data_IF_014490280110
#
_entry.id   IF_014490280110
#
_cell.length_a   1.000
_cell.length_b   1.000
_cell.length_c   1.000
_cell.angle_alpha   90.00
_cell.angle_beta   90.00
_cell.angle_gamma   90.00
#
_symmetry.space_group_name_H-M   'P 1'
#
loop_
_entity.id
_entity.type
_entity.pdbx_description
1 polymer ?
#
# COMPACT_ATOMS: atom_id res chain seq x y z
N UNK A 1 -5.30 -28.86 18.32
CA UNK A 1 -4.90 -28.08 17.14
C UNK A 1 -3.65 -28.05 17.82
N UNK A 2 -2.11 -28.56 17.15
CA UNK A 2 -1.15 -28.83 17.24
C UNK A 2 -0.49 -27.73 17.10
N UNK A 3 0.33 -26.75 17.81
CA UNK A 3 1.76 -26.07 17.53
C UNK A 3 2.90 -26.64 17.09
N UNK A 4 3.52 -26.17 15.50
CA UNK A 4 4.68 -26.09 14.97
C UNK A 4 5.91 -25.22 15.29
N UNK A 5 6.54 -25.63 16.05
CA UNK A 5 7.67 -24.71 16.30
C UNK A 5 8.27 -24.72 15.25
N UNK A 6 8.89 -23.05 15.23
CA UNK A 6 10.28 -22.90 13.79
C UNK A 6 11.11 -22.87 14.36
N UNK A 7 12.16 -24.20 14.28
CA UNK A 7 13.35 -24.42 14.12
C UNK A 7 14.49 -23.39 13.92
N UNK A 8 15.56 -22.74 14.99
CA UNK A 8 16.47 -22.17 14.47
C UNK A 8 16.99 -22.68 13.57
N UNK A 9 17.90 -21.96 13.22
CA UNK A 9 18.93 -21.89 11.37
C UNK A 9 20.13 -21.46 12.09
N UNK A 10 21.15 -22.24 12.19
CA UNK A 10 22.86 -21.89 12.52
C UNK A 10 23.12 -20.57 12.16
N UNK A 11 23.58 -19.44 12.67
CA UNK A 11 24.01 -17.90 12.52
C UNK A 11 25.40 -18.74 11.51
N UNK A 12 25.47 -17.48 10.20
CA UNK A 12 26.38 -17.66 9.37
C UNK A 12 27.35 -16.78 10.53
N UNK A 13 29.04 -16.84 10.18
CA UNK A 13 29.86 -15.83 10.95
C UNK A 13 29.86 -15.04 9.57
N UNK A 14 29.85 -13.46 9.94
CA UNK A 14 30.30 -12.77 9.47
C UNK A 14 31.64 -12.59 9.29
N UNK A 15 32.32 -12.78 8.23
CA UNK A 15 33.99 -12.42 7.76
C UNK A 15 33.39 -11.25 7.60
N UNK A 16 35.05 -9.84 8.31
CA UNK A 16 35.51 -9.33 8.32
C UNK A 16 36.14 -9.21 6.66
N UNK A 17 36.04 -8.56 6.06
CA UNK A 17 36.74 -8.18 4.78
C UNK A 17 37.22 -6.92 4.90
N UNK A 18 39.02 -7.44 5.44
CA UNK A 18 39.87 -5.75 5.45
C UNK A 18 39.77 -5.41 4.25
N UNK A 19 40.35 -4.19 4.30
CA UNK A 19 40.55 -3.47 3.21
C UNK A 19 41.63 -3.76 2.02
N UNK A 20 41.72 -4.24 1.39
CA UNK A 20 43.02 -4.14 0.48
C UNK A 20 43.25 -2.26 -0.64
N UNK A 21 43.96 -1.74 0.04
CA UNK A 21 44.40 -0.58 -0.52
C UNK A 21 45.14 -0.93 -1.89
N UNK A 22 44.43 0.07 -2.94
CA UNK A 22 45.16 0.75 -4.24
C UNK A 22 46.22 0.86 -3.96
N UNK A 23 47.64 0.33 -4.89
CA UNK A 23 49.29 1.21 -5.37
C UNK A 23 49.48 0.82 -6.77
N UNK A 24 48.80 1.46 -7.72
CA UNK A 24 49.09 1.99 -8.73
C UNK A 24 50.33 2.79 -8.52
N UNK A 25 51.54 2.65 -9.08
CA UNK A 25 52.80 2.81 -9.53
C UNK A 25 53.21 1.91 -11.09
N UNK A 26 53.33 2.74 -12.43
CA UNK A 26 53.76 3.89 -12.84
C UNK A 26 55.40 3.63 -13.81
N UNK A 27 54.89 3.71 -15.15
CA UNK A 27 55.63 3.69 -16.05
C UNK A 27 57.39 3.73 -15.57
N UNK A 28 57.90 2.74 -16.38
CA UNK A 28 59.11 3.26 -17.22
C UNK A 28 59.64 1.92 -18.34
N UNK A 29 59.74 2.32 -19.54
CA UNK A 29 60.18 2.85 -21.13
C UNK A 29 61.68 2.83 -20.82
N UNK A 30 61.98 2.36 -22.22
CA UNK A 30 62.85 2.02 -22.84
C UNK A 30 64.02 0.95 -22.66
N UNK A 31 64.98 0.41 -23.90
CA UNK A 31 64.61 0.48 -25.08
C UNK A 31 65.53 -0.68 -25.85
N UNK A 32 65.63 -1.05 -27.42
CA UNK A 32 66.16 -1.58 -27.64
C UNK A 32 67.71 -1.82 -28.39
N UNK A 33 68.44 -2.85 -28.10
CA UNK A 33 69.89 -2.54 -28.80
C UNK A 33 70.17 -3.96 -29.59
N UNK A 34 70.76 -4.04 -30.94
CA UNK A 34 71.51 -5.07 -31.83
C UNK A 34 72.55 -5.32 -31.37
N UNK A 35 72.86 -6.51 -31.49
CA UNK A 35 73.84 -7.22 -32.60
C UNK A 35 75.66 -6.44 -32.08
N UNK A 36 76.40 -7.50 -31.57
CA UNK A 36 78.07 -8.02 -32.41
C UNK A 36 77.98 -9.03 -32.51
N UNK A 37 78.55 -9.72 -33.47
CA UNK A 37 79.31 -10.96 -33.59
C UNK A 37 80.64 -11.49 -32.54
N UNK A 38 81.17 -12.53 -32.52
CA UNK A 38 82.48 -13.00 -32.61
C UNK A 38 82.76 -14.57 -32.98
N UNK A 39 83.75 -14.68 -33.53
CA UNK A 39 83.81 -15.85 -34.45
C UNK A 39 84.82 -17.06 -34.08
N UNK A 40 84.66 -18.32 -34.26
CA UNK A 40 85.56 -19.02 -34.02
C UNK A 40 84.78 -21.12 -34.76
N UNK A 41 85.13 -21.07 -35.85
CA UNK A 41 84.77 -23.12 -36.36
C UNK A 41 86.16 -23.40 -35.72
N UNK A 42 85.99 -24.82 -35.91
CA UNK A 42 85.78 -25.90 -36.35
C UNK A 42 85.31 -26.99 -35.93
N UNK A 43 85.54 -28.79 -36.05
CA UNK A 43 85.04 -29.15 -37.39
C UNK A 43 84.07 -29.54 -37.87
N UNK A 44 83.39 -29.97 -38.87
CA UNK A 44 82.32 -30.37 -39.41
C UNK A 44 82.54 -32.20 -39.23
N UNK A 45 81.32 -33.15 -38.00
CA UNK A 45 81.01 -34.43 -38.30
C UNK A 45 79.24 -34.23 -38.90
N UNK A 46 79.48 -35.02 -39.92
CA UNK A 46 78.21 -35.34 -40.94
C UNK A 46 77.32 -35.97 -39.84
N UNK A 47 76.07 -35.69 -39.14
CA UNK A 47 75.60 -36.09 -38.53
C UNK A 47 74.23 -35.64 -38.58
N UNK A 48 73.79 -35.70 -39.94
CA UNK A 48 72.25 -35.59 -40.67
C UNK A 48 71.15 -36.14 -39.97
N UNK A 49 71.40 -37.19 -39.09
CA UNK A 49 69.85 -37.87 -38.82
C UNK A 49 69.26 -37.29 -37.30
N UNK A 50 70.09 -36.72 -36.79
CA UNK A 50 69.55 -36.56 -35.33
C UNK A 50 69.14 -34.77 -35.12
N UNK A 51 68.90 -34.16 -35.95
CA UNK A 51 68.59 -32.64 -36.01
C UNK A 51 67.12 -32.73 -36.66
N UNK A 52 66.22 -33.40 -37.49
CA UNK A 52 65.37 -33.50 -37.93
C UNK A 52 64.42 -33.57 -36.60
N UNK A 53 65.08 -34.71 -35.87
CA UNK A 53 64.16 -35.62 -34.65
C UNK A 53 63.83 -34.53 -33.85
N UNK A 54 64.65 -33.92 -33.37
CA UNK A 54 65.19 -32.95 -32.40
C UNK A 54 64.29 -31.70 -32.78
N UNK A 55 64.10 -31.43 -33.99
CA UNK A 55 63.08 -30.04 -34.84
C UNK A 55 61.61 -30.99 -34.10
N UNK A 56 61.47 -32.28 -35.00
CA UNK A 56 60.25 -32.57 -34.39
C UNK A 56 59.44 -32.59 -33.19
N UNK A 57 60.51 -32.81 -32.17
CA UNK A 57 59.70 -32.72 -30.91
C UNK A 57 59.90 -31.31 -30.64
N UNK A 58 60.57 -30.25 -30.54
CA UNK A 58 60.33 -28.87 -30.22
C UNK A 58 58.94 -28.49 -30.88
N UNK A 59 58.49 -28.49 -31.96
CA UNK A 59 57.23 -28.06 -32.78
C UNK A 59 56.38 -29.03 -32.43
N UNK A 60 56.59 -30.11 -32.30
CA UNK A 60 55.48 -30.76 -31.08
C UNK A 60 55.24 -30.06 -29.60
N UNK A 61 56.18 -29.62 -28.99
CA UNK A 61 56.25 -28.76 -27.74
C UNK A 61 55.67 -27.63 -28.21
N UNK A 62 55.99 -26.78 -28.85
CA UNK A 62 55.52 -25.75 -28.95
C UNK A 62 53.99 -26.08 -29.51
N UNK A 63 53.57 -26.93 -30.79
CA UNK A 63 51.82 -26.94 -30.65
C UNK A 63 51.11 -27.10 -29.14
N UNK A 64 51.68 -28.04 -28.38
CA UNK A 64 51.20 -28.00 -26.92
C UNK A 64 50.72 -26.88 -26.28
N UNK A 65 52.28 -26.25 -26.68
CA UNK A 65 52.00 -24.93 -25.64
C UNK A 65 50.95 -23.77 -26.00
N UNK A 66 50.82 -24.09 -27.32
CA UNK A 66 50.14 -23.39 -28.02
C UNK A 66 48.72 -23.39 -28.07
N UNK A 67 48.67 -25.01 -27.85
CA UNK A 67 47.04 -25.38 -27.75
C UNK A 67 46.32 -24.99 -26.07
N UNK A 68 47.23 -25.02 -25.17
CA UNK A 68 47.31 -25.01 -24.15
C UNK A 68 47.14 -23.17 -23.69
N UNK A 69 47.62 -22.57 -24.46
CA UNK A 69 47.59 -21.30 -23.88
C UNK A 69 46.20 -20.56 -24.51
N UNK A 70 45.79 -21.12 -25.53
CA UNK A 70 44.03 -20.62 -26.63
C UNK A 70 43.26 -21.51 -25.26
N UNK A 71 43.48 -22.46 -24.97
CA UNK A 71 42.52 -22.98 -23.94
C UNK A 71 42.65 -21.95 -22.68
N UNK A 72 43.55 -21.46 -22.32
CA UNK A 72 43.69 -20.71 -21.17
C UNK A 72 43.13 -19.19 -21.62
N UNK A 73 43.01 -18.83 -22.86
CA UNK A 73 42.40 -17.48 -23.24
C UNK A 73 40.95 -17.67 -22.63
N UNK A 74 40.38 -18.82 -23.65
CA UNK A 74 38.90 -19.16 -23.88
C UNK A 74 38.40 -19.36 -22.19
N UNK A 75 39.37 -20.00 -21.21
CA UNK A 75 39.11 -19.81 -19.86
C UNK A 75 38.53 -18.35 -19.60
N UNK A 76 39.54 -17.73 -19.44
CA UNK A 76 39.44 -16.33 -19.24
C UNK A 76 38.83 -15.76 -19.87
N UNK A 77 38.42 -15.76 -20.84
CA UNK A 77 37.15 -14.96 -21.37
C UNK A 77 35.52 -15.23 -21.20
N UNK A 78 35.52 -16.32 -20.70
CA UNK A 78 34.51 -16.89 -19.87
C UNK A 78 34.45 -16.31 -18.45
N UNK A 79 35.74 -16.18 -18.24
CA UNK A 79 35.94 -16.35 -16.65
C UNK A 79 35.34 -14.30 -16.44
N UNK A 80 36.03 -13.73 -17.29
CA UNK A 80 35.33 -12.47 -17.76
C UNK A 80 34.04 -11.93 -17.94
N UNK A 81 33.31 -12.67 -18.75
CA UNK A 81 32.05 -13.13 -18.55
C UNK A 81 31.57 -13.11 -17.23
N UNK A 82 31.81 -13.91 -16.56
CA UNK A 82 31.28 -14.57 -15.43
C UNK A 82 31.10 -13.00 -14.32
N UNK A 83 32.39 -12.56 -14.30
CA UNK A 83 32.42 -11.56 -13.42
C UNK A 83 31.56 -10.10 -14.00
N UNK A 84 31.97 -9.72 -14.96
CA UNK A 84 30.72 -8.91 -15.78
C UNK A 84 29.22 -9.05 -15.54
N UNK A 85 28.33 -10.36 -15.74
CA UNK A 85 27.43 -10.84 -15.18
C UNK A 85 27.16 -10.81 -13.70
N UNK A 86 27.98 -10.94 -12.56
CA UNK A 86 28.17 -10.90 -11.27
C UNK A 86 27.92 -9.59 -10.81
N UNK A 87 28.93 -8.83 -11.34
CA UNK A 87 28.90 -7.17 -11.08
C UNK A 87 27.78 -6.29 -11.18
N UNK A 88 26.74 -7.11 -12.51
CA UNK A 88 25.82 -6.47 -12.87
C UNK A 88 24.48 -6.73 -11.93
N UNK A 89 24.26 -8.30 -11.64
CA UNK A 89 23.47 -8.45 -10.55
C UNK A 89 23.99 -7.67 -9.35
N UNK A 90 25.05 -7.29 -8.60
CA UNK A 90 25.68 -6.72 -7.23
C UNK A 90 25.16 -5.75 -7.26
N UNK A 91 25.44 -4.73 -8.34
CA UNK A 91 24.52 -3.92 -8.90
C UNK A 91 23.08 -3.24 -8.65
N UNK A 92 22.88 -4.03 -9.03
CA UNK A 92 21.10 -4.13 -9.15
C UNK A 92 20.05 -4.31 -8.30
N UNK A 93 21.21 -5.60 -7.31
CA UNK A 93 20.85 -5.77 -5.87
C UNK A 93 20.68 -4.78 -4.99
N UNK A 94 21.88 -3.98 -4.92
CA UNK A 94 22.67 -2.41 -4.18
C UNK A 94 21.61 -1.67 -4.53
N UNK A 95 21.18 -1.07 -5.73
CA UNK A 95 19.92 -0.83 -6.07
C UNK A 95 18.45 -0.88 -5.44
N UNK A 96 18.08 -1.88 -5.68
CA UNK A 96 17.27 -2.58 -4.51
C UNK A 96 16.82 -2.49 -3.30
N UNK A 97 18.37 -2.70 -2.30
CA UNK A 97 18.65 -2.61 -1.14
C UNK A 97 18.85 -1.22 -1.06
N UNK A 98 19.25 -0.07 -1.76
CA UNK A 98 18.96 1.38 -1.45
C UNK A 98 17.41 1.59 -1.66
N UNK A 99 16.69 0.93 -2.72
CA UNK A 99 15.40 1.61 -2.47
C UNK A 99 14.40 1.10 -1.14
N UNK A 100 15.32 -0.21 -0.84
CA UNK A 100 14.18 -0.60 0.46
C UNK A 100 14.75 0.33 1.98
N UNK A 101 15.63 0.88 1.71
CA UNK A 101 16.34 1.36 3.27
C UNK A 101 15.67 3.07 2.50
N UNK A 102 15.09 3.17 2.03
CA UNK A 102 14.32 4.54 1.84
C UNK A 102 13.42 4.43 1.88
N UNK A 103 12.83 3.51 1.42
CA UNK A 103 11.05 2.81 2.19
C UNK A 103 10.69 2.76 3.66
N UNK A 104 11.94 2.42 4.32
CA UNK A 104 11.96 2.11 5.68
C UNK A 104 11.89 3.13 6.48
N UNK A 105 12.99 4.20 5.67
CA UNK A 105 13.40 5.77 6.71
C UNK A 105 12.06 6.28 6.23
N UNK A 106 10.94 6.17 5.10
CA UNK A 106 9.62 7.11 5.10
C UNK A 106 8.50 5.96 6.09
N UNK A 107 8.86 4.49 6.07
CA UNK A 107 7.79 4.41 6.79
C UNK A 107 8.13 5.02 8.69
N UNK A 108 9.36 4.96 9.12
CA UNK A 108 9.57 5.51 9.59
C UNK A 108 8.96 6.68 10.22
N UNK A 109 9.15 7.80 9.31
CA UNK A 109 8.80 8.65 9.58
C UNK A 109 7.66 9.03 9.72
N UNK A 110 6.74 8.27 8.66
CA UNK A 110 5.04 7.99 8.86
C UNK A 110 4.78 7.63 10.40
N UNK A 111 5.35 6.79 11.00
CA UNK A 111 4.93 6.33 12.25
C UNK A 111 5.53 7.43 13.21
N UNK A 112 6.31 7.88 13.22
CA UNK A 112 6.31 8.94 14.01
C UNK A 112 5.56 10.00 13.98
N UNK A 113 4.93 10.39 12.26
CA UNK A 113 3.53 11.50 12.20
C UNK A 113 2.70 10.69 13.18
N UNK A 114 2.42 9.67 12.93
CA UNK A 114 0.98 8.98 13.19
C UNK A 114 0.95 8.99 15.18
N UNK A 115 1.92 8.36 15.62
CA UNK A 115 2.24 8.81 16.93
C UNK A 115 2.06 9.96 17.38
N UNK A 116 2.53 11.35 17.30
CA UNK A 116 2.58 12.42 17.18
C UNK A 116 0.85 12.90 17.06
N UNK A 117 0.46 12.35 15.94
CA UNK A 117 -1.12 12.91 15.79
C UNK A 117 -2.15 12.32 16.87
N UNK A 118 -1.40 11.01 17.35
CA UNK A 118 -1.98 10.61 18.36
C UNK A 118 -1.98 11.12 19.72
N UNK A 119 -0.79 11.29 19.98
CA UNK A 119 -0.73 12.44 20.72
C UNK A 119 -1.86 13.52 21.01
N UNK A 120 -1.41 14.26 19.81
CA UNK A 120 -2.34 15.51 20.28
C UNK A 120 -3.71 14.99 20.01
N UNK A 121 -4.16 13.82 19.23
CA UNK A 121 -5.85 13.61 19.75
C UNK A 121 -6.10 13.39 21.00
N UNK A 122 -5.38 12.59 21.69
CA UNK A 122 -5.75 12.16 22.78
C UNK A 122 -5.59 13.25 24.12
N UNK A 123 -4.13 14.65 23.53
CA UNK A 123 -4.40 15.52 24.02
C UNK A 123 -5.77 16.66 24.27
N UNK A 124 -6.03 17.15 22.96
CA UNK A 124 -7.64 17.74 22.60
C UNK A 124 -8.43 16.88 23.27
N UNK A 125 -8.89 15.64 23.19
CA UNK A 125 -9.81 14.71 23.58
C UNK A 125 -10.04 14.99 25.28
N UNK A 126 -8.58 14.94 25.66
CA UNK A 126 -8.59 15.66 27.39
C UNK A 126 -8.54 16.53 28.11
N UNK A 127 -8.33 17.36 27.01
CA UNK A 127 -8.81 18.92 26.86
C UNK A 127 -9.97 19.37 26.77
N UNK A 128 -10.66 18.72 25.70
CA UNK A 128 -12.10 18.75 25.66
C UNK A 128 -13.12 17.77 26.81
N UNK A 129 -12.49 17.08 27.77
CA UNK A 129 -12.76 16.56 28.95
C UNK A 129 -13.06 17.17 30.04
N UNK A 130 -11.35 17.92 30.44
CA UNK A 130 -11.11 18.59 31.44
C UNK A 130 -11.81 20.39 31.39
N UNK A 131 -12.45 20.44 29.84
CA UNK A 131 -13.22 21.77 29.75
C UNK A 131 -14.77 21.52 29.50
N UNK A 132 -14.86 20.42 29.03
CA UNK A 132 -16.34 19.51 29.96
C UNK A 132 -16.71 19.96 31.63
N UNK A 133 -15.58 19.61 32.43
CA UNK A 133 -15.26 19.60 33.87
C UNK A 133 -15.84 20.98 34.35
N UNK A 134 -15.75 21.89 33.23
CA UNK A 134 -16.14 22.75 33.80
C UNK A 134 -18.02 23.84 32.89
N UNK A 135 -18.19 22.72 32.39
CA UNK A 135 -19.02 22.71 30.96
C UNK A 135 -19.97 21.47 30.65
N UNK A 136 -20.88 21.13 31.83
CA UNK A 136 -21.01 19.88 32.27
C UNK A 136 -22.71 19.97 31.19
N UNK A 137 -22.67 20.45 30.34
CA UNK A 137 -23.39 20.70 29.08
C UNK A 137 -22.89 20.55 27.85
N UNK A 138 -22.55 19.60 26.93
CA UNK A 138 -21.96 19.81 25.82
C UNK A 138 -21.89 18.77 24.37
N UNK A 139 -21.69 17.72 25.22
CA UNK A 139 -22.08 16.18 24.80
C UNK A 139 -23.39 15.56 24.95
N UNK A 140 -24.13 16.58 24.34
CA UNK A 140 -25.98 16.49 24.21
C UNK A 140 -25.92 15.46 22.99
N UNK A 141 -25.23 13.78 23.33
CA UNK A 141 -26.05 13.44 22.85
C UNK A 141 -27.14 12.82 23.25
N UNK A 142 -28.30 13.58 23.33
CA UNK A 142 -29.08 13.88 23.61
C UNK A 142 -30.22 12.07 22.88
N UNK A 143 -30.14 11.19 23.46
CA UNK A 143 -30.95 10.08 23.48
C UNK A 143 -32.54 9.89 23.23
N UNK A 144 -32.25 10.18 21.68
CA UNK A 144 -33.70 10.33 20.99
C UNK A 144 -33.92 9.28 20.83
N UNK A 145 -35.33 8.69 21.47
CA UNK A 145 -36.54 7.54 21.20
C UNK A 145 -36.72 7.75 19.81
N UNK A 146 -36.78 6.89 18.88
CA UNK A 146 -38.08 6.45 17.88
C UNK A 146 -39.33 6.33 18.37
N UNK A 147 -40.48 7.25 18.10
CA UNK A 147 -41.61 7.12 18.79
C UNK A 147 -42.51 6.45 17.65
N UNK A 148 -43.13 5.43 17.90
CA UNK A 148 -44.29 4.91 16.74
C UNK A 148 -44.54 6.15 16.24
N UNK A 149 -44.85 6.39 15.37
CA UNK A 149 -45.98 7.30 14.42
C UNK A 149 -47.35 6.83 13.69
N UNK A 150 -48.30 7.46 14.84
CA UNK A 150 -49.73 7.44 14.58
C UNK A 150 -49.62 7.74 13.17
N UNK A 151 -50.98 6.55 12.41
CA UNK A 151 -51.49 6.60 11.46
C UNK A 151 -51.94 7.84 10.82
N UNK A 152 -52.83 9.21 11.63
CA UNK A 152 -53.20 10.36 11.57
C UNK A 152 -51.44 11.43 11.24
N UNK A 153 -50.57 11.21 11.75
CA UNK A 153 -48.86 12.00 11.65
C UNK A 153 -49.02 12.16 10.12
N UNK A 154 -49.28 13.68 9.96
CA UNK A 154 -48.62 14.03 8.69
C UNK A 154 -47.50 14.99 8.45
N UNK A 155 -46.54 14.74 7.63
CA UNK A 155 -45.30 15.59 7.68
C UNK A 155 -45.58 17.51 7.73
N UNK A 156 -44.84 17.81 8.45
CA UNK A 156 -45.09 19.40 8.76
C UNK A 156 -43.92 20.21 7.95
N UNK A 157 -43.46 20.60 6.73
CA UNK A 157 -42.66 20.97 6.00
C UNK A 157 -41.96 21.62 7.00
N UNK A 158 -41.03 22.58 6.88
CA UNK A 158 -40.31 24.31 7.48
C UNK A 158 -40.42 25.13 6.12
N UNK A 159 -41.21 26.31 6.77
CA UNK A 159 -41.83 27.08 5.41
C UNK A 159 -40.53 27.82 4.55
N UNK A 160 -40.38 27.74 3.34
CA UNK A 160 -39.49 28.21 2.43
C UNK A 160 -38.36 27.57 2.38
N UNK A 161 -38.69 26.22 2.58
CA UNK A 161 -37.76 25.05 2.17
C UNK A 161 -37.99 24.02 0.99
N UNK A 162 -37.48 24.20 -0.12
CA UNK A 162 -38.05 23.28 -1.37
C UNK A 162 -38.18 21.90 -1.47
N UNK A 163 -36.74 21.58 -0.76
CA UNK A 163 -36.34 20.05 -0.59
C UNK A 163 -37.61 19.58 0.69
N UNK A 164 -37.54 20.37 1.59
CA UNK A 164 -38.51 19.69 2.79
C UNK A 164 -40.27 19.96 2.36
N UNK A 165 -40.55 20.76 1.75
CA UNK A 165 -41.79 20.94 0.99
C UNK A 165 -42.27 19.78 -0.33
N UNK A 166 -40.69 19.23 -0.81
CA UNK A 166 -41.57 18.18 -1.90
C UNK A 166 -40.96 17.23 -0.85
N UNK A 167 -40.68 16.95 0.23
CA UNK A 167 -40.52 15.58 0.82
C UNK A 167 -41.70 15.51 1.75
N UNK A 168 -42.50 16.62 2.11
CA UNK A 168 -43.82 16.59 2.71
C UNK A 168 -44.77 16.39 1.47
N UNK A 169 -44.98 16.89 0.13
CA UNK A 169 -45.70 16.10 -0.30
C UNK A 169 -45.88 14.66 -1.02
N UNK A 170 -44.20 14.30 -1.25
CA UNK A 170 -44.21 12.76 -1.43
C UNK A 170 -44.68 11.87 -0.33
N UNK A 171 -44.08 12.83 1.05
CA UNK A 171 -44.62 11.77 2.52
C UNK A 171 -45.76 11.77 2.87
N UNK A 172 -46.51 12.33 2.38
CA UNK A 172 -48.03 12.88 2.65
C UNK A 172 -49.05 12.25 1.66
N UNK A 173 -48.44 12.14 0.68
CA UNK A 173 -48.94 11.75 -0.93
C UNK A 173 -48.91 9.71 -0.46
N UNK A 174 -48.27 9.28 0.70
CA UNK A 174 -48.58 7.72 0.68
C UNK A 174 -48.35 7.58 2.18
N UNK A 175 -48.55 6.29 2.78
CA UNK A 175 -48.42 5.88 3.96
C UNK A 175 -46.94 5.37 4.31
N UNK A 176 -46.05 6.21 4.67
CA UNK A 176 -44.86 6.41 5.56
C UNK A 176 -44.23 5.34 5.93
N UNK A 177 -44.06 4.43 6.11
CA UNK A 177 -43.75 3.31 7.65
C UNK A 177 -42.43 4.75 8.42
N UNK A 178 -41.50 4.55 7.73
CA UNK A 178 -40.64 5.35 8.65
C UNK A 178 -40.52 7.06 8.30
N UNK A 179 -40.40 7.93 9.06
CA UNK A 179 -40.93 9.40 8.74
C UNK A 179 -38.92 9.78 8.64
N UNK A 180 -39.34 10.92 7.62
CA UNK A 180 -37.94 12.03 7.85
C UNK A 180 -38.04 12.79 8.78
N UNK A 181 -36.88 13.25 9.21
CA UNK A 181 -37.00 14.25 10.56
C UNK A 181 -35.85 15.22 10.12
N UNK A 182 -36.19 16.74 9.56
CA UNK A 182 -35.23 17.58 9.36
C UNK A 182 -34.69 18.41 10.92
N UNK A 183 -33.10 17.99 10.08
CA UNK A 183 -32.21 18.40 11.22
C UNK A 183 -31.46 19.86 11.41
N UNK A 184 -31.38 20.33 12.22
CA UNK A 184 -30.88 21.95 12.56
C UNK A 184 -30.30 22.19 11.14
N UNK A 185 -29.15 21.29 10.48
CA UNK A 185 -28.36 21.76 9.28
C UNK A 185 -29.03 21.53 8.51
N UNK A 186 -28.80 22.99 6.89
CA UNK A 186 -29.49 22.61 5.86
C UNK A 186 -29.36 21.47 5.03
N UNK A 187 -30.23 20.95 4.42
CA UNK A 187 -30.21 20.02 3.98
C UNK A 187 -29.86 18.29 4.25
N UNK A 188 -30.04 17.95 5.52
CA UNK A 188 -29.40 17.41 6.46
C UNK A 188 -30.97 16.41 7.21
N UNK A 189 -31.15 15.04 7.09
CA UNK A 189 -31.92 14.64 7.59
C UNK A 189 -31.90 13.34 8.22
N UNK A 190 -32.88 12.74 8.95
CA UNK A 190 -32.80 11.53 9.68
C UNK A 190 -34.18 10.67 8.98
N UNK A 191 -33.59 9.78 8.48
CA UNK A 191 -34.50 8.83 7.98
C UNK A 191 -34.74 7.11 8.83
N UNK A 192 -35.24 7.22 10.04
CA UNK A 192 -35.24 6.48 10.65
C UNK A 192 -34.07 6.36 11.68
N UNK A 193 -32.76 5.60 11.33
CA UNK A 193 -31.27 5.96 11.72
C UNK A 193 -30.57 6.40 10.87
N UNK A 194 -31.07 6.43 9.55
CA UNK A 194 -29.74 6.56 8.72
C UNK A 194 -29.82 8.25 8.21
N UNK A 195 -28.58 8.81 8.50
CA UNK A 195 -28.64 10.33 8.63
C UNK A 195 -28.12 10.48 7.30
N UNK A 196 -28.97 11.37 6.20
CA UNK A 196 -28.74 11.24 4.72
C UNK A 196 -28.95 12.90 4.58
N UNK A 197 -28.15 12.85 3.73
CA UNK A 197 -28.25 14.60 2.93
C UNK A 197 -29.29 14.58 1.64
N UNK A 198 -30.23 15.70 1.64
CA UNK A 198 -31.28 15.82 0.15
C UNK A 198 -30.90 16.54 -0.02
N UNK A 199 -31.05 16.66 -1.31
CA UNK A 199 -31.02 18.43 -1.89
C UNK A 199 -32.07 18.19 -3.10
N UNK A 200 -32.13 19.27 -3.70
CA UNK A 200 -33.29 19.48 -4.69
C UNK A 200 -32.56 18.98 -6.38
N UNK A 201 -32.79 18.43 -7.23
CA UNK A 201 -32.70 18.08 -8.10
C UNK A 201 -32.76 19.59 -9.43
N UNK A 202 -31.17 19.77 -10.12
CA UNK A 202 -31.67 21.19 -10.75
C UNK A 202 -32.04 20.71 -11.99
N UNK A 203 -32.19 19.66 -12.58
CA UNK A 203 -32.51 19.32 -13.63
C UNK A 203 -34.25 19.13 -13.43
N UNK A 204 -35.28 19.53 -13.36
CA UNK A 204 -36.55 19.08 -12.40
C UNK A 204 -37.32 18.11 -13.72
N UNK A 205 -37.30 17.08 -14.86
CA UNK A 205 -37.60 16.74 -15.86
C UNK A 205 -37.80 15.40 -15.64
N UNK A 206 -36.87 14.69 -14.98
CA UNK A 206 -36.63 13.38 -15.01
C UNK A 206 -37.69 12.59 -13.61
N UNK A 207 -37.74 13.59 -12.88
CA UNK A 207 -37.90 13.04 -11.27
C UNK A 207 -38.87 13.15 -10.39
N UNK A 208 -40.18 12.63 -10.32
CA UNK A 208 -41.50 13.33 -10.33
C UNK A 208 -41.66 14.03 -8.66
N UNK A 209 -40.70 13.17 -7.80
CA UNK A 209 -40.16 14.08 -6.66
C UNK A 209 -39.04 15.27 -6.98
N UNK A 210 -38.23 15.22 -7.87
CA UNK A 210 -37.13 16.07 -7.62
C UNK A 210 -36.20 16.38 -6.83
N UNK A 211 -36.11 15.48 -5.81
CA UNK A 211 -34.98 15.46 -4.40
C UNK A 211 -34.39 14.08 -4.50
N UNK A 212 -33.37 13.97 -4.47
CA UNK A 212 -31.65 13.64 -4.05
C UNK A 212 -31.69 13.06 -3.05
N UNK A 213 -31.43 11.64 -2.94
CA UNK A 213 -30.88 11.21 -1.41
C UNK A 213 -29.65 10.97 -0.91
N UNK A 214 -28.60 11.14 -0.62
CA UNK A 214 -27.26 10.16 -0.38
C UNK A 214 -27.19 10.15 1.44
N UNK A 215 -26.64 8.85 1.25
CA UNK A 215 -26.57 8.52 2.89
C UNK A 215 -25.13 8.89 3.26
N UNK A 216 -24.66 9.62 4.24
CA UNK A 216 -23.48 10.19 4.80
C UNK A 216 -22.46 9.74 4.30
N UNK A 217 -22.47 8.19 5.07
CA UNK A 217 -21.26 7.42 4.53
C UNK A 217 -21.29 6.62 3.21
N UNK A 218 -22.47 7.23 2.19
CA UNK A 218 -22.35 6.58 1.05
C UNK A 218 -21.93 7.39 -0.71
N UNK A 219 -21.23 7.00 -1.26
CA UNK A 219 -21.20 7.52 -2.32
C UNK A 219 -22.61 7.29 -3.56
N UNK A 220 -23.10 6.37 -3.22
CA UNK A 220 -24.44 6.06 -3.75
C UNK A 220 -25.30 7.07 -3.21
N UNK A 221 -25.75 7.70 -4.57
CA UNK A 221 -27.30 8.91 -4.69
C UNK A 221 -28.10 8.34 -5.50
N UNK A 222 -29.61 8.64 -4.73
CA UNK A 222 -30.99 7.85 -4.95
C UNK A 222 -31.79 8.96 -5.38
N UNK A 223 -32.66 8.52 -5.82
CA UNK A 223 -34.12 9.10 -6.02
C UNK A 223 -34.69 9.09 -4.72
N UNK A 224 -35.26 10.24 -4.02
CA UNK A 224 -36.20 10.07 -3.03
C UNK A 224 -37.39 8.84 -3.42
N UNK A 225 -37.99 8.58 -4.35
CA UNK A 225 -38.57 7.38 -4.47
C UNK A 225 -37.67 5.92 -4.06
N UNK A 226 -37.01 5.77 -5.10
CA UNK A 226 -35.91 5.05 -5.19
C UNK A 226 -35.48 4.28 -3.61
N UNK A 227 -34.92 5.32 -2.77
CA UNK A 227 -34.38 5.37 -1.78
C UNK A 227 -35.31 4.94 -0.57
N UNK A 228 -36.96 5.53 -0.41
CA UNK A 228 -37.54 4.72 0.01
C UNK A 228 -38.02 3.38 0.01
N UNK A 229 -38.05 3.08 -1.05
CA UNK A 229 -38.34 1.86 -1.73
C UNK A 229 -37.66 0.53 -1.33
N UNK A 230 -36.02 1.32 -1.47
CA UNK A 230 -35.35 0.53 -0.94
C UNK A 230 -34.84 -0.07 0.61
N UNK A 231 -35.12 1.25 1.27
CA UNK A 231 -34.75 0.89 2.60
C UNK A 231 -35.74 1.83 4.03
N UNK A 232 -37.17 1.63 3.16
CA UNK A 232 -38.08 2.03 4.61
C UNK A 232 -38.43 0.79 5.08
N UNK A 233 -38.32 -0.45 4.36
CA UNK A 233 -39.10 -1.82 5.04
C UNK A 233 -37.51 -2.47 5.78
N UNK A 234 -36.56 -2.32 5.50
CA UNK A 234 -35.21 -2.22 6.38
C UNK A 234 -35.18 -1.77 7.80
N UNK A 235 -35.26 -0.34 7.51
CA UNK A 235 -35.40 0.10 8.61
C UNK A 235 -36.37 0.35 9.93
N UNK A 236 -37.49 0.25 9.00
CA UNK A 236 -39.16 -0.29 9.80
C UNK A 236 -38.56 -1.77 10.47
N UNK A 237 -37.95 -2.64 10.24
CA UNK A 237 -37.90 -3.51 11.00
C UNK A 237 -37.00 -4.02 11.77
N UNK A 238 -36.01 -3.07 11.77
CA UNK A 238 -34.89 -3.20 12.65
C UNK A 238 -35.25 -1.98 13.98
N UNK A 239 -36.03 -1.15 13.25
CA UNK A 239 -37.19 -0.44 14.78
C UNK A 239 -37.74 -1.09 15.39
N UNK A 240 -38.69 -2.11 14.58
CA UNK A 240 -39.62 -2.97 15.51
C UNK A 240 -38.53 -3.85 16.28
N UNK A 241 -37.38 -4.60 16.31
CA UNK A 241 -36.44 -5.61 16.52
C UNK A 241 -36.12 -4.28 17.90
N UNK A 242 -35.39 -3.45 17.47
CA UNK A 242 -34.77 -2.48 18.67
C UNK A 242 -36.23 -2.16 19.62
N UNK A 243 -37.24 -1.66 19.47
CA UNK A 243 -38.09 -1.23 20.47
C UNK A 243 -39.05 -2.55 20.95
N UNK A 244 -38.86 -3.60 20.37
CA UNK A 244 -39.08 -5.27 21.02
C UNK A 244 -37.99 -5.57 22.42
N UNK A 245 -36.33 -5.32 21.94
CA UNK A 245 -35.38 -5.87 22.86
C UNK A 245 -35.62 -4.78 23.82
N UNK A 246 -36.05 -3.53 23.91
CA UNK A 246 -35.94 -2.47 24.85
C UNK A 246 -36.94 -2.93 25.77
N UNK A 247 -38.16 -3.12 25.09
CA UNK A 247 -39.83 -3.47 26.12
C UNK A 247 -38.80 -4.64 26.90
N UNK A 248 -38.09 -5.78 26.05
CA UNK A 248 -38.11 -6.96 27.13
C UNK A 248 -36.96 -6.29 28.24
N UNK A 249 -36.26 -5.46 28.04
CA UNK A 249 -35.40 -5.22 28.96
C UNK A 249 -33.66 -5.71 28.68
N UNK A 250 -33.97 -5.80 27.44
CA UNK A 250 -32.64 -7.28 27.00
C UNK A 250 -31.38 -5.89 26.19
N UNK A 251 -32.22 -4.97 25.50
CA UNK A 251 -31.39 -4.23 25.30
C UNK A 251 -30.24 -3.15 25.68
N UNK A 252 -28.75 -3.56 25.70
CA UNK A 252 -27.63 -2.42 25.68
C UNK A 252 -28.07 -1.40 25.27
N UNK A 253 -26.89 0.01 25.06
CA UNK A 253 -26.63 0.84 24.33
C UNK A 253 -27.24 0.16 22.75
N UNK A 254 -27.80 1.45 22.07
CA UNK A 254 -27.88 1.32 20.54
C UNK A 254 -25.82 1.42 19.95
N UNK A 255 -25.55 0.60 19.30
CA UNK A 255 -24.45 1.03 18.61
C UNK A 255 -25.00 1.97 17.61
N UNK A 256 -23.91 2.89 17.03
CA UNK A 256 -23.97 3.41 15.49
C UNK A 256 -23.64 2.11 14.63
N UNK A 257 -24.70 2.18 13.24
CA UNK A 257 -24.53 1.09 12.63
C UNK A 257 -23.32 1.24 11.61
N UNK A 258 -22.13 0.88 11.95
CA UNK A 258 -21.48 0.69 11.35
C UNK A 258 -21.15 -0.59 9.68
N UNK A 259 -21.41 -0.57 8.61
CA UNK A 259 -21.85 -1.24 7.72
C UNK A 259 -20.40 -2.13 7.14
N UNK A 260 -19.58 -2.45 7.44
CA UNK A 260 -18.19 -3.32 6.86
C UNK A 260 -19.43 -3.88 5.70
N UNK A 261 -19.66 -3.54 4.70
CA UNK A 261 -19.87 -4.02 3.35
C UNK A 261 -18.41 -5.09 2.92
N UNK A 262 -18.76 -6.25 2.82
CA UNK A 262 -17.92 -7.49 2.01
C UNK A 262 -18.13 -7.22 0.59
N UNK A 263 -17.30 -6.77 0.01
CA UNK A 263 -16.89 -6.41 -1.16
C UNK A 263 -16.96 -7.97 -1.88
#
# INVERSE_FOLDING_TARGET
MQAHGLRGGPAIPLVRIEEIYDSGESEASAEPRSAARSTAGPPEEDGEGCSTLLRSYDELQVQDLQDLLVHREDEIQELRHVIAMKDHVIRSLGEEIGSAEVAAQVISMKDHVIRRLQEELEETKQSILESSGNLGQMTDATMFTALPVEVSTAYVPAAGDVVDERIADFSNGRRNLVMFTKLKEEGYYLFGRLLVQCFAEKQAQRHRAGVLVQELDSEDVYDLEDFVAQFEHLEHQQLEQHFLAVAQGTAGIMEPVTRLRHG
#
